data_IF_795524884151
#
_entry.id   IF_795524884151
#
_cell.length_a   1.000
_cell.length_b   1.000
_cell.length_c   1.000
_cell.angle_alpha   90.00
_cell.angle_beta   90.00
_cell.angle_gamma   90.00
#
_symmetry.space_group_name_H-M   'P 1'
#
loop_
_entity.id
_entity.type
_entity.pdbx_description
1 polymer ?
#
# COMPACT_ATOMS: atom_id res chain seq x y z
N UNK A 1 -2.21 17.67 1.85
CA UNK A 1 -3.69 16.27 1.26
C UNK A 1 -3.77 15.33 1.95
N UNK A 2 -2.98 14.36 2.22
CA UNK A 2 -3.58 13.49 3.30
C UNK A 2 -4.47 14.00 4.09
N UNK A 3 -3.64 15.10 5.33
CA UNK A 3 -4.27 15.49 6.51
C UNK A 3 -5.69 16.18 5.95
N UNK A 4 -5.96 16.45 4.94
CA UNK A 4 -7.28 17.60 4.14
C UNK A 4 -8.16 15.92 4.14
N UNK A 5 -7.55 15.15 2.91
CA UNK A 5 -8.44 14.32 2.21
C UNK A 5 -8.75 13.01 3.63
N UNK A 6 -8.07 13.10 4.28
CA UNK A 6 -7.50 11.57 4.57
C UNK A 6 -8.17 11.43 6.52
N UNK A 7 -7.93 12.61 6.91
CA UNK A 7 -7.43 13.20 8.66
C UNK A 7 -6.33 12.54 9.01
N UNK A 8 -5.32 12.06 7.86
CA UNK A 8 -4.41 11.73 9.00
C UNK A 8 -3.58 13.19 9.63
N UNK A 9 -3.66 12.71 11.03
CA UNK A 9 -3.06 13.47 11.90
C UNK A 9 -1.41 14.04 12.19
N UNK A 10 -0.73 12.81 11.50
CA UNK A 10 0.52 12.89 12.02
C UNK A 10 1.56 11.59 11.68
N UNK A 11 2.87 11.38 11.65
CA UNK A 11 3.39 10.10 11.34
C UNK A 11 2.81 8.96 12.56
N UNK A 12 2.86 7.73 12.34
CA UNK A 12 2.42 7.00 13.29
C UNK A 12 3.52 5.43 13.38
N UNK A 13 3.89 5.78 14.34
CA UNK A 13 4.93 3.80 15.09
C UNK A 13 3.93 3.03 15.17
N UNK A 14 4.56 1.28 15.11
CA UNK A 14 3.35 0.12 15.27
C UNK A 14 2.99 0.30 16.76
N UNK A 15 3.75 1.16 17.46
CA UNK A 15 3.12 1.21 19.23
C UNK A 15 1.70 2.46 18.97
N UNK A 16 2.40 3.14 18.52
CA UNK A 16 1.23 4.97 18.46
C UNK A 16 -0.06 3.72 17.46
N UNK A 17 -0.03 2.78 16.72
CA UNK A 17 -0.87 2.81 15.56
C UNK A 17 -1.89 1.59 16.90
N UNK A 18 -1.46 0.91 17.51
CA UNK A 18 -2.05 0.19 18.81
C UNK A 18 -3.03 0.94 19.55
N UNK A 19 -2.53 2.49 20.02
CA UNK A 19 -2.74 3.45 20.92
C UNK A 19 -4.09 4.25 19.89
N UNK A 20 -3.80 4.74 18.84
CA UNK A 20 -4.81 4.79 18.18
C UNK A 20 -5.94 4.39 17.52
N UNK A 21 -5.94 3.22 17.40
CA UNK A 21 -6.86 2.18 17.70
C UNK A 21 -7.60 1.61 18.44
N UNK A 22 -7.23 1.80 20.27
CA UNK A 22 -7.91 1.88 21.36
C UNK A 22 -8.70 3.06 21.40
N UNK A 23 -8.38 4.01 21.03
CA UNK A 23 -9.31 4.98 21.26
C UNK A 23 -10.39 5.19 19.98
N UNK A 24 -10.20 4.78 18.89
CA UNK A 24 -11.21 4.83 18.41
C UNK A 24 -12.12 4.31 18.31
N UNK A 25 -11.98 2.29 18.86
CA UNK A 25 -12.65 1.33 18.94
C UNK A 25 -13.40 1.44 20.75
N UNK A 26 -12.22 2.45 21.64
CA UNK A 26 -13.30 2.60 22.99
C UNK A 26 -12.91 0.69 23.68
N UNK A 27 -14.13 -0.43 23.24
CA UNK A 27 -13.92 -1.76 23.65
C UNK A 27 -12.88 -2.34 22.98
N UNK A 28 -11.99 -3.50 24.31
CA UNK A 28 -11.47 -4.40 23.88
C UNK A 28 -11.57 -5.97 22.44
N UNK A 29 -13.02 -6.14 23.21
CA UNK A 29 -13.97 -6.81 22.12
C UNK A 29 -13.97 -6.29 20.42
N UNK A 30 -14.52 -5.32 20.27
CA UNK A 30 -14.21 -4.60 19.03
C UNK A 30 -12.63 -4.49 18.55
N UNK A 31 -11.36 -4.35 19.31
CA UNK A 31 -10.43 -4.66 18.93
C UNK A 31 -9.86 -5.13 18.35
N UNK A 32 -10.24 -6.81 19.16
CA UNK A 32 -9.41 -8.06 19.10
C UNK A 32 -9.45 -8.34 17.39
N UNK A 33 -10.07 -8.42 16.54
CA UNK A 33 -10.30 -9.14 15.30
C UNK A 33 -8.69 -8.08 14.60
N UNK A 34 -8.85 -7.06 14.72
CA UNK A 34 -8.01 -6.05 13.90
C UNK A 34 -6.51 -6.24 14.68
N UNK A 35 -6.80 -6.40 16.07
CA UNK A 35 -5.37 -6.48 16.73
C UNK A 35 -4.69 -7.89 16.62
N UNK A 36 -5.42 -9.27 16.03
CA UNK A 36 -5.24 -10.29 15.81
C UNK A 36 -4.76 -10.30 14.32
N UNK A 37 -5.27 -9.78 13.11
CA UNK A 37 -4.78 -9.01 12.08
C UNK A 37 -3.65 -9.03 11.72
N UNK A 38 -3.00 -7.62 12.65
CA UNK A 38 -2.33 -6.82 13.03
C UNK A 38 -0.66 -7.41 12.83
N UNK A 39 -1.07 -8.02 14.34
CA UNK A 39 0.11 -9.52 14.79
C UNK A 39 0.34 -10.44 13.55
N UNK A 40 -0.61 -10.77 13.10
CA UNK A 40 -0.27 -11.98 12.29
C UNK A 40 0.26 -11.37 11.03
N UNK A 41 0.07 -10.00 10.17
CA UNK A 41 0.37 -9.14 9.58
C UNK A 41 2.32 -8.95 9.59
N UNK A 42 2.76 -8.58 10.95
CA UNK A 42 3.85 -7.99 10.93
C UNK A 42 4.68 -9.40 11.52
N UNK A 43 4.02 -10.55 12.36
CA UNK A 43 4.68 -12.23 12.44
C UNK A 43 5.39 -12.90 11.27
N UNK A 44 4.28 -12.95 10.20
CA UNK A 44 4.21 -14.22 8.91
C UNK A 44 4.40 -13.17 8.03
N UNK A 45 3.44 -12.16 7.74
CA UNK A 45 3.06 -11.55 6.44
C UNK A 45 2.56 -12.71 5.71
N UNK A 46 2.89 -12.72 4.21
CA UNK A 46 1.70 -13.25 3.26
C UNK A 46 0.02 -12.61 3.02
N UNK A 47 0.08 -13.45 2.11
CA UNK A 47 -1.13 -12.47 1.43
C UNK A 47 -2.38 -12.37 1.80
N UNK A 48 -2.62 -13.42 2.78
CA UNK A 48 -3.85 -13.92 3.73
C UNK A 48 -3.78 -12.36 4.99
N UNK A 49 -2.73 -12.58 5.72
CA UNK A 49 -2.64 -11.38 6.31
C UNK A 49 -2.61 -10.37 6.37
N UNK A 50 -1.43 -9.94 4.83
CA UNK A 50 -2.01 -8.53 4.56
C UNK A 50 -3.95 -8.62 4.15
N UNK A 51 -4.60 -9.23 3.39
CA UNK A 51 -5.78 -9.39 3.20
C UNK A 51 -6.30 -9.00 4.45
N UNK A 52 -6.33 -10.24 5.44
CA UNK A 52 -6.82 -9.68 7.07
C UNK A 52 -6.76 -8.69 7.48
N UNK A 53 -5.56 -7.87 7.69
CA UNK A 53 -4.90 -6.60 8.13
C UNK A 53 -5.89 -5.57 7.57
N UNK A 54 -5.78 -5.53 6.40
CA UNK A 54 -6.32 -4.27 5.29
C UNK A 54 -7.85 -4.66 5.48
N UNK A 55 -8.46 -5.39 5.30
CA UNK A 55 -10.07 -5.37 5.70
C UNK A 55 -9.85 -5.06 6.49
N UNK A 56 -9.98 -5.69 7.84
CA UNK A 56 -10.02 -5.19 9.20
C UNK A 56 -9.83 -3.83 9.26
N UNK A 57 -8.79 -3.22 9.25
CA UNK A 57 -8.31 -1.86 9.17
C UNK A 57 -9.54 -0.78 8.49
N UNK A 58 -10.41 -1.38 7.35
CA UNK A 58 -11.17 -0.78 6.80
C UNK A 58 -12.58 -0.43 7.52
N UNK A 59 -12.47 -1.77 8.26
CA UNK A 59 -14.01 -1.43 8.80
C UNK A 59 -13.99 -0.62 10.05
N UNK A 60 -12.83 0.19 10.51
CA UNK A 60 -12.35 0.87 11.57
C UNK A 60 -12.74 2.31 10.68
N UNK A 61 -13.94 3.33 11.61
CA UNK A 61 -14.12 4.65 11.18
C UNK A 61 -12.90 5.43 11.01
N UNK A 62 -12.38 5.83 10.11
CA UNK A 62 -11.35 6.56 9.62
C UNK A 62 -9.48 5.93 9.45
N UNK A 63 -10.37 4.15 9.62
CA UNK A 63 -8.92 3.03 9.66
C UNK A 63 -8.09 3.25 8.51
N UNK A 64 -8.52 3.78 7.61
CA UNK A 64 -7.21 4.41 6.52
C UNK A 64 -6.23 5.61 6.78
N UNK A 65 -7.20 6.75 8.03
CA UNK A 65 -5.47 7.68 8.24
C UNK A 65 -4.98 7.05 9.07
N UNK A 66 -4.90 5.68 9.81
CA UNK A 66 -3.96 4.67 10.41
C UNK A 66 -3.01 4.07 9.42
N UNK A 67 -3.30 3.83 8.27
CA UNK A 67 -2.52 3.10 7.64
C UNK A 67 -1.77 4.27 7.08
N UNK A 68 -2.31 5.27 6.49
CA UNK A 68 -1.68 6.69 5.81
C UNK A 68 -0.89 7.09 6.79
N UNK A 69 -0.98 7.14 7.75
CA UNK A 69 -0.39 7.40 8.74
C UNK A 69 0.86 6.71 9.41
N UNK A 70 0.81 5.56 9.36
CA UNK A 70 2.45 4.51 8.67
C UNK A 70 3.12 4.97 8.04
N UNK A 71 2.84 5.50 6.73
CA UNK A 71 3.30 5.58 5.75
C UNK A 71 3.52 7.27 5.30
N UNK A 72 3.48 8.14 6.48
CA UNK A 72 2.86 9.67 5.80
C UNK A 72 4.45 9.91 5.18
N UNK A 73 5.75 9.77 6.08
CA UNK A 73 6.47 10.14 5.26
C UNK A 73 7.28 10.22 4.37
N UNK A 74 6.83 8.79 3.71
CA UNK A 74 7.19 8.17 2.56
C UNK A 74 6.19 8.66 1.76
N UNK A 75 5.01 8.29 1.84
CA UNK A 75 4.15 9.09 0.89
C UNK A 75 3.83 10.83 0.21
N UNK A 76 4.79 11.38 1.67
CA UNK A 76 4.90 12.82 1.38
C UNK A 76 5.77 13.26 0.53
N UNK A 77 7.07 12.72 0.66
CA UNK A 77 8.42 12.18 -0.13
C UNK A 77 8.02 11.33 -2.04
N UNK A 78 7.12 10.91 -1.72
CA UNK A 78 6.73 10.35 -3.16
C UNK A 78 5.64 11.64 -3.88
N UNK A 79 4.91 12.10 -3.31
CA UNK A 79 4.27 12.86 -3.62
C UNK A 79 5.06 14.18 -4.13
N UNK A 80 5.75 14.46 -3.38
CA UNK A 80 6.52 15.60 -4.29
C UNK A 80 7.50 15.34 -5.53
N UNK A 81 7.92 14.15 -5.13
CA UNK A 81 9.30 13.28 -6.26
C UNK A 81 9.08 13.06 -7.30
N UNK A 82 8.21 12.13 -7.24
CA UNK A 82 7.43 11.38 -8.27
C UNK A 82 6.55 12.17 -9.49
N UNK A 83 6.18 13.29 -9.43
CA UNK A 83 5.26 14.00 -10.65
C UNK A 83 6.39 14.52 -11.76
N UNK A 84 7.61 14.73 -11.48
CA UNK A 84 8.58 15.07 -12.31
C UNK A 84 9.27 13.72 -13.02
N UNK A 85 9.17 12.72 -12.54
CA UNK A 85 9.88 11.35 -12.94
C UNK A 85 9.34 10.26 -13.25
N UNK A 86 7.26 10.47 -13.28
CA UNK A 86 6.98 9.44 -13.98
C UNK A 86 6.31 9.67 -15.20
N UNK A 87 6.28 8.72 -16.22
CA UNK A 87 5.96 9.22 -17.91
C UNK A 87 5.21 7.34 -18.21
N UNK A 88 4.74 8.49 -19.43
CA UNK A 88 3.38 7.55 -20.21
C UNK A 88 2.45 6.34 -19.66
N UNK A 89 2.26 5.26 -19.80
CA UNK A 89 1.35 4.14 -18.62
C UNK A 89 1.84 4.27 -17.50
N UNK A 90 1.28 4.83 -16.60
CA UNK A 90 1.75 4.45 -15.25
C UNK A 90 1.27 2.97 -14.05
N UNK A 91 2.00 1.85 -13.12
CA UNK A 91 1.07 1.38 -12.81
C UNK A 91 1.55 1.80 -11.50
N UNK A 92 0.94 1.80 -10.17
CA UNK A 92 0.96 1.58 -8.78
C UNK A 92 0.51 0.27 -8.50
N UNK A 93 1.68 -0.59 -7.88
CA UNK A 93 1.34 -1.65 -6.87
C UNK A 93 1.13 -1.75 -5.68
N UNK A 94 0.14 -2.01 -4.76
CA UNK A 94 -0.21 -1.84 -3.39
C UNK A 94 -0.82 -0.82 -3.08
N UNK A 95 -2.25 -0.38 -4.00
CA UNK A 95 -1.88 1.32 -4.11
C UNK A 95 -3.35 1.88 -2.94
N UNK A 96 -3.44 0.30 -2.70
CA UNK A 96 -4.28 0.54 -0.97
C UNK A 96 -5.87 1.09 -1.90
N UNK A 97 -5.91 2.25 -0.94
CA UNK A 97 -7.61 2.78 -1.17
C UNK A 97 -6.83 4.17 -2.41
N UNK A 98 -6.00 4.50 -2.80
CA UNK A 98 -5.23 5.54 -4.15
C UNK A 98 -5.18 6.73 -3.24
N UNK A 99 -4.69 6.64 -2.37
CA UNK A 99 -4.23 8.27 -1.79
C UNK A 99 -3.43 9.09 -2.83
N UNK A 100 -2.31 8.13 -2.85
CA UNK A 100 -1.03 8.75 -3.80
C UNK A 100 -1.40 8.66 -5.15
N UNK A 101 -2.26 7.19 -5.93
CA UNK A 101 -2.52 7.76 -7.34
C UNK A 101 -3.50 8.31 -7.36
N UNK A 102 -4.34 8.76 -6.86
CA UNK A 102 -4.90 10.01 -7.14
C UNK A 102 -4.58 11.42 -6.57
N UNK A 103 -3.62 11.38 -6.12
CA UNK A 103 -2.77 12.47 -6.11
C UNK A 103 -1.89 12.63 -7.20
N UNK A 104 -1.13 12.09 -7.61
CA UNK A 104 -0.15 11.71 -9.10
C UNK A 104 -1.03 12.14 -10.59
N UNK A 105 -2.10 11.17 -10.17
CA UNK A 105 -3.32 11.48 -11.42
C UNK A 105 -3.71 13.01 -12.01
N UNK A 106 -4.01 13.74 -10.44
CA UNK A 106 -4.56 15.37 -10.95
C UNK A 106 -3.25 16.33 -10.79
N UNK A 107 -1.79 15.27 -10.23
CA UNK A 107 -0.74 16.28 -11.14
C UNK A 107 -0.14 16.12 -12.52
N UNK A 108 -0.52 14.97 -13.04
CA UNK A 108 -0.25 14.66 -14.23
C UNK A 108 -1.29 13.95 -14.54
N UNK A 109 -2.37 14.30 -14.97
CA UNK A 109 -3.64 14.37 -15.55
C UNK A 109 -3.74 13.91 -16.92
N UNK A 110 -2.15 14.24 -18.04
CA UNK A 110 -1.42 13.89 -19.36
C UNK A 110 -1.33 12.24 -19.78
N UNK A 111 -1.00 11.81 -18.22
CA UNK A 111 -0.61 10.26 -18.63
C UNK A 111 -1.91 9.06 -18.09
N UNK A 112 -1.84 7.70 -18.25
CA UNK A 112 -2.46 6.90 -18.34
C UNK A 112 -2.47 6.05 -16.67
N UNK A 113 -3.31 6.33 -16.06
CA UNK A 113 -2.75 5.81 -14.52
C UNK A 113 -3.41 4.24 -14.27
N UNK A 114 -2.74 3.70 -13.83
CA UNK A 114 -3.17 1.84 -13.22
C UNK A 114 -2.83 1.98 -11.81
N UNK A 115 -4.02 1.21 -11.12
CA UNK A 115 -3.75 0.93 -9.83
C UNK A 115 -4.08 -0.67 -9.73
N UNK A 116 -3.35 -1.21 -9.06
CA UNK A 116 -3.46 -2.63 -8.49
C UNK A 116 -3.50 -3.23 -7.14
N UNK A 117 -4.16 -3.51 -6.32
CA UNK A 117 -4.12 -3.64 -4.68
C UNK A 117 -4.63 -5.68 -5.16
N UNK A 118 -4.40 -5.59 -3.91
CA UNK A 118 -4.51 -7.38 -3.70
C UNK A 118 -6.10 -7.33 -2.80
N UNK A 119 -6.71 -5.92 -2.13
CA UNK A 119 -7.74 -6.10 -1.09
C UNK A 119 -8.68 -5.59 -1.61
N UNK A 120 -9.48 -6.36 -2.01
CA UNK A 120 -10.99 -6.46 -2.64
C UNK A 120 -11.67 -5.01 -2.36
N UNK A 121 -11.79 -4.28 -1.19
CA UNK A 121 -12.63 -3.30 -0.15
C UNK A 121 -11.57 -1.93 -0.74
N UNK A 122 -10.16 -2.28 -0.33
CA UNK A 122 -10.02 -1.37 -1.01
C UNK A 122 -9.88 -0.42 -2.18
N UNK A 123 -9.48 -1.57 -3.49
CA UNK A 123 -9.97 -1.60 -4.70
C UNK A 123 -11.37 -0.80 -4.90
N UNK A 124 -12.38 -1.78 -4.16
CA UNK A 124 -13.46 -0.62 -4.48
C UNK A 124 -13.79 0.59 -3.91
N UNK A 125 -13.20 0.36 -2.78
CA UNK A 125 -13.08 2.47 -2.47
C UNK A 125 -12.02 3.31 -3.35
N UNK A 126 -11.00 2.47 -3.88
CA UNK A 126 -10.42 3.40 -4.81
C UNK A 126 -10.92 3.96 -6.08
N UNK A 127 -12.04 3.01 -6.82
CA UNK A 127 -12.53 2.66 -7.83
C UNK A 127 -13.69 3.75 -7.68
N UNK A 128 -14.64 4.24 -6.05
CA UNK A 128 -15.58 5.05 -6.03
C UNK A 128 -14.53 6.18 -5.95
N UNK A 129 -13.48 6.60 -5.36
CA UNK A 129 -12.22 7.88 -5.06
C UNK A 129 -11.93 8.72 -6.12
N UNK A 130 -11.42 7.55 -7.09
CA UNK A 130 -10.55 7.74 -8.39
C UNK A 130 -11.05 6.92 -9.63
N UNK A 131 -11.65 7.39 -10.26
CA UNK A 131 -12.62 7.13 -11.35
C UNK A 131 -11.79 6.86 -12.45
N UNK A 132 -10.95 7.82 -12.93
CA UNK A 132 -9.99 8.17 -13.71
C UNK A 132 -8.61 7.23 -13.39
N UNK A 133 -8.90 6.50 -12.56
CA UNK A 133 -8.06 5.66 -12.80
C UNK A 133 -8.07 4.02 -13.01
N UNK A 134 -7.53 3.04 -13.77
CA UNK A 134 -7.87 1.94 -14.30
C UNK A 134 -7.27 1.14 -13.12
N UNK A 135 -8.59 0.47 -12.26
CA UNK A 135 -8.42 -0.34 -11.00
C UNK A 135 -8.32 -1.87 -11.57
N UNK A 136 -7.01 -2.72 -11.08
CA UNK A 136 -6.84 -4.07 -11.06
C UNK A 136 -7.22 -4.83 -9.42
N UNK A 137 -8.04 -6.04 -9.23
CA UNK A 137 -7.82 -6.65 -8.38
C UNK A 137 -7.00 -7.64 -8.31
N UNK A 138 -5.92 -7.98 -7.30
CA UNK A 138 -5.26 -9.18 -7.71
C UNK A 138 -3.67 -8.74 -6.78
N UNK A 139 -2.86 -9.92 -7.62
CA UNK A 139 -1.52 -9.92 -6.91
C UNK A 139 -0.61 -9.73 -8.32
N UNK A 140 0.17 -8.83 -8.59
CA UNK A 140 1.23 -8.62 -9.47
C UNK A 140 1.35 -9.45 -10.34
N UNK A 141 1.96 -10.84 -9.76
CA UNK A 141 2.36 -11.80 -10.16
C UNK A 141 0.84 -12.93 -10.97
N UNK A 142 0.12 -12.11 -10.70
CA UNK A 142 -1.39 -13.59 -11.01
C UNK A 142 -2.33 -12.57 -11.86
N UNK A 143 -2.79 -11.39 -12.25
CA UNK A 143 -2.91 -10.70 -12.75
C UNK A 143 -2.48 -10.38 -13.85
N UNK A 144 -2.80 -10.10 -15.30
CA UNK A 144 -2.40 -10.28 -16.41
C UNK A 144 -2.43 -8.73 -16.74
N UNK A 145 -1.34 -7.94 -16.99
CA UNK A 145 -1.31 -6.35 -17.36
C UNK A 145 -0.92 -5.87 -18.35
N UNK A 146 -1.31 -4.89 -18.78
CA UNK A 146 -0.28 -4.53 -19.89
C UNK A 146 0.90 -3.84 -19.75
N UNK A 147 1.59 -3.47 -20.83
CA UNK A 147 2.85 -3.26 -20.87
C UNK A 147 3.01 -1.31 -20.15
N UNK A 148 3.94 -1.13 -19.14
CA UNK A 148 3.95 -0.25 -18.19
C UNK A 148 5.12 0.78 -18.90
N UNK A 149 4.97 2.04 -18.78
CA UNK A 149 6.21 2.94 -19.00
C UNK A 149 6.76 2.81 -17.41
N UNK A 150 6.51 3.39 -16.82
CA UNK A 150 6.55 3.22 -15.11
C UNK A 150 5.82 2.63 -14.50
N UNK A 151 6.81 1.73 -13.53
CA UNK A 151 6.09 1.09 -12.13
C UNK A 151 6.36 1.19 -10.93
N UNK A 152 5.45 1.59 -10.57
CA UNK A 152 6.05 2.31 -9.04
C UNK A 152 5.07 1.23 -7.64
N UNK A 153 6.20 0.62 -6.87
CA UNK A 153 6.53 0.01 -5.86
C UNK A 153 6.65 0.63 -4.71
N UNK A 154 5.92 0.30 -4.15
CA UNK A 154 6.01 1.75 -3.08
C UNK A 154 5.45 1.20 -1.99
N UNK A 155 6.44 1.05 -0.96
CA UNK A 155 5.77 0.02 0.32
C UNK A 155 5.02 -0.83 0.53
N UNK A 156 5.17 -1.67 -1.09
CA UNK A 156 4.76 -3.45 -1.17
C UNK A 156 5.23 -4.20 -0.60
N UNK A 157 6.76 -3.88 -0.06
CA UNK A 157 7.64 -4.96 1.16
C UNK A 157 7.09 -5.10 2.48
N UNK A 158 7.14 -5.77 2.77
CA UNK A 158 7.09 -5.59 4.59
C UNK A 158 8.30 -5.18 4.90
N UNK A 159 7.66 -3.67 5.07
CA UNK A 159 8.81 -2.78 6.23
C UNK A 159 8.76 -3.53 7.44
N UNK A 160 8.49 -4.48 8.23
CA UNK A 160 9.71 -5.31 9.11
C UNK A 160 10.32 -6.15 8.45
N UNK A 161 10.93 -6.28 7.39
CA UNK A 161 12.28 -6.96 6.49
C UNK A 161 13.34 -5.64 6.49
N UNK A 162 12.74 -4.23 6.55
CA UNK A 162 13.77 -3.07 6.46
C UNK A 162 13.92 -2.80 7.76
N UNK A 163 12.95 -2.65 8.50
CA UNK A 163 13.41 -1.93 10.04
C UNK A 163 14.22 -3.27 10.64
N UNK A 164 13.84 -4.54 10.53
CA UNK A 164 15.08 -5.71 11.50
C UNK A 164 16.22 -6.22 11.20
N UNK A 165 16.33 -4.76 10.23
CA UNK A 165 18.04 -5.30 9.49
C UNK A 165 17.80 -6.93 9.10
N UNK A 166 17.17 -7.56 8.47
CA UNK A 166 16.78 -8.24 7.49
C UNK A 166 17.55 -8.16 6.70
N UNK A 167 17.64 -6.66 5.65
CA UNK A 167 18.74 -6.64 4.47
C UNK A 167 20.39 -6.73 5.13
N UNK A 168 20.86 -7.03 6.13
CA UNK A 168 21.96 -7.37 6.41
C UNK A 168 22.29 -8.95 6.61
N UNK A 169 20.79 -9.20 6.75
CA UNK A 169 21.14 -10.89 7.04
C UNK A 169 20.58 -11.62 6.78
N UNK A 170 20.13 -11.17 4.95
CA UNK A 170 19.64 -12.22 3.91
C UNK A 170 21.10 -11.82 2.93
N UNK A 171 21.86 -12.78 2.18
CA UNK A 171 22.21 -12.60 1.42
C UNK A 171 21.97 -11.80 0.43
N UNK A 172 22.24 -11.41 -0.39
CA UNK A 172 21.22 -10.54 -1.37
C UNK A 172 20.68 -11.54 -2.64
N UNK A 173 21.25 -12.68 -2.70
CA UNK A 173 20.89 -13.94 -3.51
C UNK A 173 19.46 -14.05 -3.08
N UNK A 174 19.37 -14.48 -1.58
CA UNK A 174 17.86 -14.55 -0.84
C UNK A 174 17.32 -13.59 -0.67
N UNK A 175 17.47 -12.59 -0.79
CA UNK A 175 16.96 -11.16 -0.86
C UNK A 175 16.08 -11.13 -1.81
N UNK A 176 16.95 -11.43 -3.74
CA UNK A 176 16.09 -10.92 -4.79
C UNK A 176 15.52 -12.76 -5.14
N UNK A 177 15.80 -13.78 -4.82
CA UNK A 177 15.19 -15.04 -4.62
C UNK A 177 13.45 -15.09 -3.92
N UNK A 178 13.17 -14.06 -3.10
CA UNK A 178 12.12 -13.67 -2.46
C UNK A 178 11.56 -12.86 -3.67
N UNK A 179 12.00 -12.09 -3.83
CA UNK A 179 11.66 -10.94 -5.05
C UNK A 179 11.50 -11.66 -6.71
N UNK A 180 11.50 -12.61 -7.26
CA UNK A 180 11.62 -13.21 -7.84
C UNK A 180 10.25 -13.04 -8.95
N UNK A 181 9.23 -12.55 -8.40
CA UNK A 181 7.84 -12.06 -9.05
C UNK A 181 8.19 -11.53 -9.63
N UNK A 182 9.25 -10.15 -9.70
CA UNK A 182 10.11 -9.17 -10.50
C UNK A 182 10.26 -9.96 -11.95
N UNK A 183 11.04 -10.83 -12.09
CA UNK A 183 11.54 -11.33 -12.92
C UNK A 183 10.28 -11.98 -14.09
N UNK A 184 8.81 -12.30 -13.21
CA UNK A 184 7.40 -12.66 -14.46
C UNK A 184 7.23 -11.58 -14.50
N UNK A 185 7.16 -10.54 -14.01
CA UNK A 185 6.19 -9.52 -14.45
C UNK A 185 6.51 -9.05 -16.02
N UNK A 186 5.20 -9.06 -16.93
CA UNK A 186 5.98 -8.50 -18.16
C UNK A 186 6.59 -7.46 -19.12
N UNK A 187 7.19 -6.36 -17.54
CA UNK A 187 7.77 -5.37 -17.65
C UNK A 187 9.14 -5.42 -17.93
N UNK A 188 9.38 -6.67 -17.70
CA UNK A 188 10.87 -6.47 -17.92
C UNK A 188 11.63 -7.96 -18.83
N UNK A 189 10.90 -8.43 -19.35
CA UNK A 189 11.04 -8.90 -21.04
C UNK A 189 11.26 -8.25 -22.02
N UNK A 190 12.07 -7.50 -21.73
CA UNK A 190 12.76 -6.87 -22.55
C UNK A 190 14.38 -6.74 -22.99
#
# INVERSE_FOLDING_TARGET
FLKERFGVQGPLSPGRFEAELAKRLGSPARRAPLLKAWRAYLAQGGREAVRSFYREVLKVPKGEALVYGMHLPHLEFYAKELPPRVEGRVLEVGAFTGALVGFLQRKRPDLEWHALDGVEEAVALGKKRVPEVAWHLGWAEEVELPPFDTLLLLSVFPEGLVDQGLESRLAPEAFWKRFAFFERLPLFAR
#
